data_IF_329544917693
#
_entry.id   IF_329544917693
#
_cell.length_a   1.000
_cell.length_b   1.000
_cell.length_c   1.000
_cell.angle_alpha   90.00
_cell.angle_beta   90.00
_cell.angle_gamma   90.00
#
_symmetry.space_group_name_H-M   'P 1'
#
loop_
_entity.id
_entity.type
_entity.pdbx_description
1 polymer ?
#
# COMPACT_ATOMS: atom_id res chain seq x y z
N UNK A 1 -10.56 -6.74 -16.23
CA UNK A 1 -10.11 -6.99 -14.93
C UNK A 1 -9.28 -8.19 -14.45
N UNK A 2 -8.61 -7.70 -13.89
CA UNK A 2 -7.21 -8.75 -13.48
C UNK A 2 -6.98 -9.77 -12.72
N UNK A 3 -7.29 -9.59 -11.27
CA UNK A 3 -7.60 -10.06 -10.44
C UNK A 3 -8.63 -9.63 -9.18
N UNK A 4 -9.52 -10.41 -8.63
CA UNK A 4 -10.15 -10.11 -7.17
C UNK A 4 -9.07 -10.10 -6.10
N UNK A 5 -9.05 -8.93 -5.26
CA UNK A 5 -7.91 -8.87 -3.96
C UNK A 5 -9.22 -8.46 -3.03
N UNK A 6 -9.18 -9.09 -1.91
CA UNK A 6 -9.95 -8.84 -0.50
C UNK A 6 -8.82 -8.48 0.35
N UNK A 7 -8.66 -7.35 0.96
CA UNK A 7 -8.24 -6.41 2.42
C UNK A 7 -8.81 -7.23 3.70
N UNK A 8 -8.54 -7.64 4.29
CA UNK A 8 -8.91 -7.98 5.49
C UNK A 8 -8.31 -7.23 6.68
N UNK A 9 -8.77 -6.13 7.69
CA UNK A 9 -8.80 -5.46 8.43
C UNK A 9 -8.81 -6.27 9.67
N UNK A 10 -8.03 -6.77 10.94
CA UNK A 10 -8.35 -7.71 11.93
C UNK A 10 -8.76 -6.34 13.13
N UNK A 11 -8.00 -5.77 12.26
CA UNK A 11 -8.62 -3.77 13.66
C UNK A 11 -9.70 -3.17 13.85
N UNK A 12 -10.73 -4.03 12.38
CA UNK A 12 -11.95 -2.88 11.94
C UNK A 12 -12.69 -2.81 13.46
N UNK A 13 -13.35 -2.15 13.87
CA UNK A 13 -14.17 -2.16 15.31
C UNK A 13 -15.31 -2.65 14.58
N UNK A 14 -16.08 -3.81 15.63
CA UNK A 14 -17.30 -4.59 15.26
C UNK A 14 -18.29 -3.36 15.08
N UNK A 15 -18.59 -3.02 13.66
CA UNK A 15 -19.36 -2.53 12.87
C UNK A 15 -20.51 -2.77 11.83
N UNK A 16 -21.72 -2.80 11.32
CA UNK A 16 -22.30 -1.78 12.43
C UNK A 16 -22.66 -1.97 13.55
N UNK A 17 -22.74 -0.98 14.59
CA UNK A 17 -23.06 -1.52 16.39
C UNK A 17 -24.49 -2.33 16.76
N UNK A 18 -25.65 -1.80 15.63
CA UNK A 18 -26.85 -2.11 15.82
C UNK A 18 -26.98 -3.58 15.24
N UNK A 19 -26.80 -3.88 14.27
CA UNK A 19 -26.30 -5.19 14.10
C UNK A 19 -25.20 -6.64 14.32
N UNK A 20 -24.75 -5.99 14.41
CA UNK A 20 -23.09 -6.73 15.18
C UNK A 20 -23.22 -6.87 16.64
N UNK A 21 -23.33 -6.01 17.50
CA UNK A 21 -23.22 -5.93 18.95
C UNK A 21 -24.72 -5.81 19.39
N UNK A 22 -25.40 -5.26 19.44
CA UNK A 22 -26.92 -5.14 19.67
C UNK A 22 -27.33 -6.46 19.52
N UNK A 23 -27.87 -6.37 18.03
CA UNK A 23 -28.69 -7.52 17.35
C UNK A 23 -28.40 -9.25 17.60
N UNK A 24 -27.09 -8.77 17.45
CA UNK A 24 -25.89 -10.17 16.89
C UNK A 24 -26.01 -10.84 15.98
N UNK A 25 -27.13 -10.30 15.01
CA UNK A 25 -27.15 -10.89 13.62
C UNK A 25 -26.45 -11.24 12.38
N UNK A 26 -25.79 -10.53 12.53
CA UNK A 26 -24.56 -10.18 11.32
C UNK A 26 -22.69 -9.72 11.82
N UNK A 27 -22.09 -11.13 11.14
CA UNK A 27 -21.00 -10.84 11.70
C UNK A 27 -20.18 -9.60 11.23
N UNK A 28 -18.80 -8.98 11.66
CA UNK A 28 -18.13 -8.15 11.76
C UNK A 28 -17.58 -7.85 10.21
N UNK A 29 -18.64 -6.95 10.16
CA UNK A 29 -17.11 -5.95 8.32
C UNK A 29 -16.25 -5.71 8.76
N UNK A 30 -15.24 -6.98 7.81
CA UNK A 30 -13.99 -6.70 8.34
C UNK A 30 -12.80 -6.88 6.92
N UNK A 31 -14.03 -6.91 5.82
CA UNK A 31 -13.30 -7.28 4.44
C UNK A 31 -13.40 -6.33 3.73
N UNK A 32 -12.32 -5.77 2.75
CA UNK A 32 -12.68 -4.53 2.21
C UNK A 32 -12.14 -5.65 0.55
N UNK A 33 -13.29 -5.33 -0.87
CA UNK A 33 -12.66 -5.60 -1.98
C UNK A 33 -11.95 -4.37 -2.36
N UNK A 34 -10.50 -5.09 -3.24
CA UNK A 34 -9.70 -4.66 -4.20
C UNK A 34 -9.88 -4.88 -5.71
N UNK A 35 -10.18 -4.20 -6.30
CA UNK A 35 -10.44 -4.48 -7.68
C UNK A 35 -8.89 -4.35 -8.43
N UNK A 36 -8.32 -5.18 -9.14
CA UNK A 36 -7.18 -4.76 -9.57
C UNK A 36 -7.82 -4.93 -11.41
N UNK A 37 -7.65 -3.79 -11.72
CA UNK A 37 -8.19 -4.01 -13.27
C UNK A 37 -6.62 -3.59 -13.88
N UNK A 38 -6.68 -4.04 -14.86
CA UNK A 38 -5.58 -3.54 -16.17
C UNK A 38 -6.26 -3.46 -17.56
N UNK A 39 -5.56 -2.46 -18.56
CA UNK A 39 -5.21 -2.69 -19.64
C UNK A 39 -5.55 -3.61 -20.65
N UNK A 40 -4.72 -4.36 -20.53
CA UNK A 40 -4.71 -5.79 -21.59
C UNK A 40 -4.83 -7.21 -20.51
N UNK A 41 -4.64 -8.28 -20.97
CA UNK A 41 -4.43 -9.26 -20.34
C UNK A 41 -3.34 -9.59 -19.88
N UNK A 42 -2.46 -9.12 -20.12
CA UNK A 42 -0.98 -9.59 -19.44
C UNK A 42 -0.46 -7.93 -19.01
N UNK A 43 -0.89 -7.48 -17.79
CA UNK A 43 -0.24 -6.24 -17.44
C UNK A 43 1.33 -6.69 -16.65
N UNK A 44 1.86 -5.23 -16.39
CA UNK A 44 3.23 -5.65 -15.82
C UNK A 44 2.81 -6.22 -14.06
N UNK A 45 3.77 -7.24 -14.39
CA UNK A 45 3.22 -7.86 -12.56
C UNK A 45 4.23 -8.89 -12.10
N UNK A 46 4.60 -8.77 -11.21
CA UNK A 46 6.04 -9.61 -10.36
C UNK A 46 5.44 -10.27 -9.19
N UNK A 47 5.10 -11.22 -8.89
CA UNK A 47 4.38 -11.46 -7.31
C UNK A 47 6.10 -12.02 -6.29
N UNK A 48 6.94 -12.02 -7.24
CA UNK A 48 8.22 -12.78 -6.56
C UNK A 48 9.23 -11.56 -5.12
N UNK A 49 8.42 -10.01 -5.79
CA UNK A 49 8.77 -8.98 -5.08
C UNK A 49 7.53 -8.73 -3.82
N UNK A 50 6.38 -9.50 -3.77
CA UNK A 50 5.58 -9.89 -2.64
C UNK A 50 5.59 -11.11 -2.11
N UNK A 51 6.75 -11.68 -2.28
CA UNK A 51 6.25 -13.40 -1.24
C UNK A 51 6.48 -12.98 0.44
N UNK A 52 5.69 -13.86 0.24
CA UNK A 52 5.49 -13.90 2.21
C UNK A 52 6.12 -15.04 2.61
N UNK A 53 6.50 -14.67 4.20
CA UNK A 53 7.58 -15.73 4.52
C UNK A 53 6.74 -17.20 4.79
N UNK A 54 8.09 -18.41 4.50
CA UNK A 54 7.31 -19.49 4.09
C UNK A 54 7.09 -19.69 5.83
N UNK A 55 5.91 -20.86 5.94
CA UNK A 55 5.07 -20.95 7.25
C UNK A 55 6.17 -22.09 8.01
N UNK A 56 5.98 -22.50 9.30
CA UNK A 56 7.28 -23.24 10.37
C UNK A 56 7.36 -25.01 9.18
N UNK A 57 5.93 -24.97 8.94
CA UNK A 57 6.15 -26.23 8.33
C UNK A 57 6.99 -26.56 6.75
N UNK A 58 6.83 -25.43 6.09
CA UNK A 58 7.16 -25.45 4.88
C UNK A 58 9.09 -25.21 5.25
N UNK A 59 9.45 -24.47 6.12
CA UNK A 59 10.60 -24.33 6.79
C UNK A 59 11.38 -25.43 6.90
N UNK A 60 10.39 -26.31 7.83
CA UNK A 60 10.77 -27.84 8.08
C UNK A 60 10.89 -28.87 6.92
N UNK A 61 9.75 -29.02 5.60
CA UNK A 61 10.21 -29.18 4.68
C UNK A 61 11.63 -28.66 4.07
N UNK A 62 12.08 -27.67 3.76
CA UNK A 62 13.43 -27.63 3.07
C UNK A 62 14.20 -27.93 3.40
N UNK A 63 14.08 -28.09 4.82
CA UNK A 63 15.49 -28.36 5.96
C UNK A 63 15.38 -29.96 5.61
N UNK A 64 14.77 -30.65 5.62
CA UNK A 64 14.89 -32.14 5.63
C UNK A 64 13.28 -32.85 4.47
N UNK A 65 13.94 -32.35 3.14
CA UNK A 65 12.84 -32.61 2.50
C UNK A 65 11.87 -34.15 2.41
N UNK A 66 13.18 -35.26 2.57
CA UNK A 66 13.28 -36.43 2.55
C UNK A 66 12.50 -37.10 3.91
N UNK A 67 12.33 -36.53 4.80
CA UNK A 67 11.83 -36.56 6.08
C UNK A 67 10.42 -36.31 6.66
N UNK A 68 10.05 -34.97 5.78
CA UNK A 68 9.09 -34.11 5.78
C UNK A 68 7.81 -34.18 4.76
N UNK A 69 8.31 -34.51 3.49
CA UNK A 69 7.61 -35.18 2.13
C UNK A 69 7.56 -36.33 1.51
N UNK A 70 6.34 -37.09 2.03
CA UNK A 70 6.30 -38.23 1.14
C UNK A 70 5.53 -38.26 -0.09
N UNK A 71 5.85 -37.84 -1.18
CA UNK A 71 4.73 -38.15 -2.29
C UNK A 71 3.62 -38.98 -1.98
N UNK A 72 2.39 -38.03 -1.39
CA UNK A 72 0.91 -39.09 -1.96
C UNK A 72 0.30 -38.70 -3.48
N UNK A 73 -0.61 -39.58 -3.84
CA UNK A 73 -1.49 -39.10 -5.16
C UNK A 73 -2.77 -38.33 -3.80
N UNK A 74 -2.99 -37.37 -3.98
CA UNK A 74 -4.03 -36.79 -3.41
C UNK A 74 -5.55 -37.19 -3.88
N UNK A 75 -6.63 -37.38 -2.98
CA UNK A 75 -8.00 -37.70 -3.24
C UNK A 75 -8.30 -36.61 -4.58
N UNK A 76 -7.89 -35.42 -4.70
CA UNK A 76 -8.29 -34.41 -5.75
C UNK A 76 -7.43 -34.63 -7.23
N UNK A 77 -6.76 -35.97 -7.25
CA UNK A 77 -5.82 -36.14 -8.70
C UNK A 77 -4.60 -35.26 -8.56
N UNK A 78 -4.38 -34.48 -8.01
CA UNK A 78 -3.06 -34.07 -8.10
C UNK A 78 -1.98 -34.31 -7.62
N UNK A 79 -0.59 -34.92 -8.59
CA UNK A 79 0.07 -35.54 -8.00
C UNK A 79 1.61 -34.43 -7.87
N UNK A 80 2.20 -34.83 -7.19
CA UNK A 80 2.97 -33.48 -5.90
C UNK A 80 4.29 -33.86 -6.17
N UNK A 81 4.72 -33.68 -7.41
CA UNK A 81 6.15 -34.15 -7.71
C UNK A 81 7.20 -33.03 -6.51
N UNK A 82 8.52 -33.78 -6.67
CA UNK A 82 9.96 -33.45 -6.05
C UNK A 82 9.86 -31.53 -5.91
N UNK A 83 9.52 -31.07 -6.47
CA UNK A 83 9.55 -29.26 -6.72
C UNK A 83 9.32 -28.57 -5.58
N UNK A 84 8.20 -29.17 -4.33
CA UNK A 84 8.31 -28.74 -3.31
C UNK A 84 9.10 -28.24 -2.17
N UNK A 85 10.46 -29.22 -2.80
CA UNK A 85 11.77 -29.04 -2.07
C UNK A 85 12.77 -27.44 -2.44
N UNK A 86 12.19 -27.19 -3.60
CA UNK A 86 12.95 -25.42 -4.05
C UNK A 86 12.51 -24.83 -3.24
N UNK A 87 13.75 -24.14 -2.63
CA UNK A 87 13.57 -22.94 -2.04
C UNK A 87 13.68 -21.42 -2.94
N UNK A 88 12.53 -21.06 -3.19
CA UNK A 88 12.09 -19.61 -4.19
C UNK A 88 12.13 -18.11 -3.09
N UNK A 89 13.15 -18.37 -2.13
CA UNK A 89 12.90 -16.96 -1.03
C UNK A 89 11.77 -16.53 -0.49
N UNK A 90 10.47 -17.00 -0.68
CA UNK A 90 9.19 -16.93 0.15
C UNK A 90 7.72 -17.94 -0.53
N UNK A 91 6.82 -17.66 0.11
CA UNK A 91 5.37 -18.36 -0.51
C UNK A 91 5.03 -17.03 -1.11
N UNK A 92 4.24 -17.38 -2.34
CA UNK A 92 3.42 -16.60 -3.05
C UNK A 92 2.21 -16.15 -2.48
N UNK A 93 1.79 -15.36 -1.92
CA UNK A 93 0.82 -14.94 -1.16
C UNK A 93 -0.44 -15.15 -1.79
N UNK A 94 -1.56 -15.13 -1.06
CA UNK A 94 -2.99 -15.55 -1.41
C UNK A 94 -3.68 -13.77 -1.68
N UNK A 95 -4.64 -14.07 -2.43
CA UNK A 95 -5.46 -12.47 -2.75
C UNK A 95 -6.53 -12.24 -1.63
N UNK A 96 -6.37 -13.00 -0.75
CA UNK A 96 -6.40 -12.10 0.70
C UNK A 96 -5.57 -11.58 1.12
N UNK A 97 -5.60 -10.27 1.83
CA UNK A 97 -4.14 -9.37 2.23
C UNK A 97 -4.96 -9.12 3.73
N UNK A 98 -4.12 -9.45 4.73
CA UNK A 98 -4.50 -9.58 6.33
C UNK A 98 -3.67 -8.54 6.46
N UNK A 99 -4.45 -7.38 6.60
CA UNK A 99 -3.26 -6.05 7.51
C UNK A 99 -3.95 -5.01 8.07
N UNK A 100 -3.52 -4.93 9.39
CA UNK A 100 -4.18 -4.34 10.04
C UNK A 100 -4.32 -2.69 9.81
N UNK A 101 -5.51 -2.35 10.38
CA UNK A 101 -4.99 -0.33 10.39
C UNK A 101 -5.16 0.07 11.50
N UNK A 102 -4.29 -0.36 12.39
CA UNK A 102 -3.91 0.44 13.68
C UNK A 102 -2.90 1.45 13.78
N UNK A 103 -2.50 2.15 12.73
CA UNK A 103 -0.90 2.88 12.94
C UNK A 103 -1.84 4.17 13.34
N UNK A 104 -1.27 4.35 14.95
CA UNK A 104 -1.86 5.86 15.62
C UNK A 104 -0.67 6.72 15.85
N UNK A 105 0.90 5.86 15.76
CA UNK A 105 1.59 7.10 16.17
C UNK A 105 2.60 7.33 14.69
N UNK A 106 2.30 7.30 13.50
CA UNK A 106 2.87 8.05 12.61
C UNK A 106 3.47 8.89 12.49
N UNK A 107 4.54 9.44 11.68
CA UNK A 107 5.19 11.15 11.28
C UNK A 107 3.82 12.57 11.64
N UNK A 108 3.09 12.08 10.44
CA UNK A 108 1.88 12.45 10.09
C UNK A 108 0.80 12.47 11.15
N UNK A 109 0.49 11.81 11.91
CA UNK A 109 -0.30 11.58 13.01
C UNK A 109 0.21 12.87 13.98
N UNK A 110 1.65 12.67 14.55
CA UNK A 110 2.21 13.68 15.38
C UNK A 110 2.48 15.18 15.17
N UNK A 111 2.40 14.71 13.92
CA UNK A 111 2.04 16.08 13.47
C UNK A 111 0.85 17.06 13.03
N UNK A 112 -0.16 16.64 12.83
CA UNK A 112 -1.68 16.72 12.48
C UNK A 112 -1.97 17.33 14.52
N UNK A 113 -1.45 16.16 15.33
CA UNK A 113 -1.92 16.69 16.98
C UNK A 113 -1.18 17.90 17.17
N UNK A 114 0.20 17.84 16.44
CA UNK A 114 1.04 18.64 16.88
C UNK A 114 0.78 20.62 16.97
N UNK A 115 -0.06 20.62 15.31
CA UNK A 115 -0.65 21.84 14.82
C UNK A 115 -1.66 21.85 15.50
N UNK A 116 -3.06 20.78 16.24
CA UNK A 116 -4.38 20.81 16.19
C UNK A 116 -5.06 20.53 15.15
N UNK A 117 -4.38 19.54 13.90
CA UNK A 117 -5.74 19.59 12.69
C UNK A 117 -5.91 18.06 12.91
N UNK A 118 -7.12 17.77 12.38
CA UNK A 118 -7.78 16.78 12.09
C UNK A 118 -7.18 15.93 11.47
N UNK A 119 -6.67 14.46 11.57
CA UNK A 119 -5.79 13.85 10.24
C UNK A 119 -7.27 13.30 9.52
N UNK A 120 -6.85 12.82 8.64
CA UNK A 120 -7.96 12.28 7.48
C UNK A 120 -8.51 10.97 8.26
N UNK A 121 -9.78 10.86 7.83
CA UNK A 121 -10.42 9.82 8.96
C UNK A 121 -10.27 8.53 8.15
N UNK A 122 -10.77 8.38 7.06
CA UNK A 122 -10.29 7.22 6.14
C UNK A 122 -8.82 6.83 5.78
N UNK A 123 -8.31 6.43 6.50
CA UNK A 123 -6.92 5.84 5.95
C UNK A 123 -6.66 4.33 5.66
N UNK A 124 -6.19 3.99 5.00
CA UNK A 124 -5.78 3.03 4.58
C UNK A 124 -3.76 2.88 5.44
N UNK A 125 -3.32 1.23 5.79
CA UNK A 125 -2.26 1.17 6.22
C UNK A 125 -1.20 1.10 5.46
N UNK A 126 -0.07 1.82 4.93
CA UNK A 126 1.15 2.15 4.37
C UNK A 126 1.45 0.70 3.42
N UNK A 127 1.24 -0.60 4.57
CA UNK A 127 1.51 -2.11 3.57
C UNK A 127 0.17 -2.60 2.02
N UNK A 128 -0.58 -1.53 2.27
CA UNK A 128 -1.79 -1.66 1.22
C UNK A 128 -1.03 -1.56 0.02
N UNK A 129 -0.52 -0.03 -0.23
CA UNK A 129 -0.42 0.63 -1.80
C UNK A 129 1.23 -0.04 -1.42
N UNK A 130 2.07 -0.50 -0.47
CA UNK A 130 2.96 -1.14 -0.97
C UNK A 130 2.98 -2.11 -1.50
N UNK A 131 2.26 -3.16 -1.32
CA UNK A 131 2.18 -4.57 -1.89
C UNK A 131 1.89 -4.22 -3.47
N UNK A 132 1.32 -3.64 -3.99
CA UNK A 132 0.58 -3.19 -5.55
C UNK A 132 1.63 -2.44 -6.14
N UNK A 133 2.19 -1.43 -5.45
CA UNK A 133 3.38 -0.87 -5.91
C UNK A 133 4.58 -1.74 -6.15
N UNK A 134 4.92 -2.54 -5.36
CA UNK A 134 6.20 -3.71 -5.45
C UNK A 134 5.67 -4.63 -6.80
N UNK A 135 4.46 -5.49 -6.67
CA UNK A 135 4.01 -6.02 -7.14
C UNK A 135 3.65 -5.94 -8.80
N UNK A 136 3.45 -4.60 -8.84
CA UNK A 136 2.10 -4.18 -10.44
C UNK A 136 3.77 -2.90 -11.18
N UNK A 137 4.66 -2.42 -10.46
CA UNK A 137 5.41 -1.53 -10.70
C UNK A 137 7.14 -1.78 -10.48
N UNK A 138 7.86 -1.11 -11.45
CA UNK A 138 9.26 -1.05 -10.91
C UNK A 138 9.95 0.24 -10.07
N UNK A 139 11.13 0.31 -9.84
CA UNK A 139 11.95 1.56 -9.47
C UNK A 139 11.98 2.51 -10.80
N UNK A 140 11.54 4.15 -10.33
CA UNK A 140 11.43 4.65 -11.63
C UNK A 140 9.78 4.93 -12.62
N UNK A 141 8.82 3.90 -12.30
CA UNK A 141 7.45 3.78 -13.09
C UNK A 141 6.87 5.00 -11.81
N UNK A 142 5.73 5.36 -12.87
CA UNK A 142 4.80 6.46 -12.34
C UNK A 142 3.30 5.90 -11.43
N UNK A 143 3.76 6.04 -10.31
CA UNK A 143 2.40 5.99 -9.21
C UNK A 143 1.14 7.26 -9.34
N UNK A 144 0.18 6.79 -9.93
CA UNK A 144 -1.12 7.82 -9.49
C UNK A 144 -1.97 7.94 -8.91
N UNK A 145 -2.50 8.58 -7.81
CA UNK A 145 -3.64 8.59 -7.05
C UNK A 145 -4.24 9.58 -6.95
N UNK A 146 -5.46 9.49 -7.72
CA UNK A 146 -6.50 10.78 -7.71
C UNK A 146 -7.42 11.38 -7.01
N UNK A 147 -7.56 10.05 -5.56
CA UNK A 147 -8.23 10.51 -4.28
C UNK A 147 -7.19 10.32 -2.94
N UNK A 148 -6.13 11.09 -2.94
CA UNK A 148 -5.13 10.94 -2.14
C UNK A 148 -5.08 10.82 -0.69
N UNK A 149 -5.93 11.63 -0.60
CA UNK A 149 -6.75 12.30 0.41
C UNK A 149 -5.13 12.14 1.74
N UNK A 150 -4.45 11.70 2.99
CA UNK A 150 -3.56 11.67 3.35
C UNK A 150 -1.98 11.85 2.40
N UNK A 151 -2.43 11.52 1.45
CA UNK A 151 -1.32 10.93 0.37
C UNK A 151 -0.62 10.00 0.64
N UNK A 152 -0.95 8.62 0.85
CA UNK A 152 -0.32 7.25 1.98
C UNK A 152 0.43 6.84 0.52
N UNK A 153 -0.33 6.61 -0.68
CA UNK A 153 0.43 6.49 -2.04
C UNK A 153 1.63 6.54 -2.33
N UNK A 154 1.70 8.27 -2.60
CA UNK A 154 2.68 8.94 -3.01
C UNK A 154 3.76 8.94 -2.13
N UNK A 155 3.77 8.99 -0.53
CA UNK A 155 4.43 8.12 0.42
C UNK A 155 5.14 6.95 0.40
N UNK A 156 4.12 5.92 -0.10
CA UNK A 156 4.92 4.53 -0.41
C UNK A 156 5.85 4.50 -1.79
N UNK A 157 5.32 5.29 -2.76
CA UNK A 157 5.48 5.42 -3.86
C UNK A 157 6.93 5.89 -4.00
N UNK A 158 7.20 7.11 -3.20
CA UNK A 158 8.55 7.69 -3.12
C UNK A 158 9.54 6.92 -1.94
N UNK A 159 9.64 6.19 -1.09
CA UNK A 159 10.27 4.84 -0.40
C UNK A 159 10.41 3.80 -0.83
N UNK A 160 9.78 3.12 -1.90
CA UNK A 160 10.05 2.38 -3.23
C UNK A 160 10.64 2.74 -4.41
N UNK A 161 11.21 4.40 -4.63
CA UNK A 161 12.11 4.72 -5.24
C UNK A 161 11.22 4.87 -6.56
N UNK A 162 9.29 5.35 -6.77
CA UNK A 162 8.60 5.31 -7.75
C UNK A 162 8.28 6.95 -7.91
N UNK A 163 8.13 7.39 -9.23
CA UNK A 163 7.43 8.19 -9.26
C UNK A 163 6.21 8.66 -8.54
N UNK A 164 5.72 10.05 -8.73
CA UNK A 164 4.03 9.61 -8.08
C UNK A 164 3.45 10.86 -8.05
N UNK A 165 2.22 11.01 -8.74
CA UNK A 165 1.64 12.08 -9.03
C UNK A 165 -0.37 11.87 -8.20
N UNK A 166 -0.57 12.70 -7.43
CA UNK A 166 -1.63 13.09 -6.28
C UNK A 166 -2.55 14.23 -6.52
N UNK A 167 -3.58 13.65 -6.37
CA UNK A 167 -5.10 14.63 -6.91
C UNK A 167 -6.17 14.79 -5.03
N UNK A 168 -5.79 15.59 -4.50
CA UNK A 168 -6.69 15.88 -3.94
C UNK A 168 -7.53 17.17 -3.53
N UNK A 169 -9.31 17.17 -3.75
CA UNK A 169 -10.04 17.90 -3.09
C UNK A 169 -9.63 18.92 -2.32
N UNK A 170 -9.74 18.39 -1.22
CA UNK A 170 -9.73 19.10 0.08
C UNK A 170 -8.21 19.88 0.39
N UNK A 171 -8.11 20.89 0.51
CA UNK A 171 -7.13 21.43 0.13
C UNK A 171 -6.29 21.33 2.02
N UNK A 172 -6.81 20.83 2.74
CA UNK A 172 -7.13 20.96 4.31
C UNK A 172 -6.50 19.40 4.43
N UNK A 173 -6.34 18.34 3.28
CA UNK A 173 -5.91 16.84 3.30
C UNK A 173 -4.79 16.59 2.68
N UNK A 174 -4.55 18.27 1.44
CA UNK A 174 -3.59 18.08 1.03
C UNK A 174 -2.39 18.79 1.48
N UNK A 175 -2.66 20.09 2.04
CA UNK A 175 -1.98 20.42 3.39
C UNK A 175 -1.19 20.15 4.52
N UNK A 176 -1.75 18.99 5.00
CA UNK A 176 -1.81 18.11 6.02
C UNK A 176 -0.63 16.86 4.96
N UNK A 177 -0.81 16.63 4.33
CA UNK A 177 -0.57 15.26 3.97
C UNK A 177 1.13 15.32 3.20
N UNK A 178 1.17 16.80 3.21
CA UNK A 178 3.00 17.55 3.17
C UNK A 178 3.74 16.94 4.42
N UNK A 179 3.34 16.67 5.13
CA UNK A 179 3.97 16.25 6.54
C UNK A 179 4.79 14.53 6.71
N UNK A 180 4.11 14.27 5.77
CA UNK A 180 4.72 12.98 5.55
C UNK A 180 5.95 13.16 4.57
N UNK A 181 6.32 14.10 3.87
CA UNK A 181 8.22 14.36 3.02
C UNK A 181 8.87 15.45 3.78
N UNK A 182 8.24 15.65 4.88
CA UNK A 182 9.50 16.35 5.23
C UNK A 182 10.05 16.05 6.20
N UNK A 183 11.65 16.37 6.58
CA UNK A 183 12.56 15.59 7.28
C UNK A 183 12.14 15.87 8.74
N UNK A 184 12.24 14.84 9.42
CA UNK A 184 11.87 14.45 11.49
C UNK A 184 11.97 15.43 12.17
N UNK A 185 13.65 16.01 11.46
CA UNK A 185 13.92 17.25 12.55
C UNK A 185 13.54 18.74 12.60
N UNK A 186 12.32 18.84 11.76
CA UNK A 186 11.78 19.93 11.67
C UNK A 186 10.82 20.77 12.74
N UNK A 187 11.11 22.01 12.66
CA UNK A 187 10.41 23.02 14.00
C UNK A 187 8.64 23.08 13.89
N UNK A 188 8.50 23.01 14.97
CA UNK A 188 6.80 23.06 14.75
C UNK A 188 6.29 24.27 13.95
N UNK A 189 7.13 25.77 13.85
CA UNK A 189 6.84 26.29 13.38
C UNK A 189 6.96 26.25 11.70
N UNK A 190 7.73 25.93 11.26
CA UNK A 190 8.11 25.61 9.67
C UNK A 190 7.15 24.73 9.43
N UNK A 191 6.65 23.85 10.05
CA UNK A 191 5.15 22.93 9.72
C UNK A 191 3.89 23.85 9.62
N UNK A 192 3.97 24.86 10.83
CA UNK A 192 2.71 25.62 10.42
C UNK A 192 2.76 26.73 9.19
N UNK A 193 3.91 27.40 8.83
CA UNK A 193 4.14 28.27 7.77
C UNK A 193 3.82 27.24 6.33
N UNK A 194 4.52 26.20 6.43
CA UNK A 194 4.20 25.27 5.13
C UNK A 194 3.01 24.88 5.01
N UNK A 195 2.10 24.57 5.84
CA UNK A 195 0.71 24.49 5.93
C UNK A 195 -0.16 25.48 5.29
N UNK A 196 0.16 26.52 6.19
CA UNK A 196 -0.53 28.00 5.85
C UNK A 196 -0.13 28.29 4.02
N UNK A 197 1.13 28.17 4.01
CA UNK A 197 1.02 28.41 2.34
C UNK A 197 0.65 27.97 1.34
N UNK A 198 0.23 26.35 1.61
CA UNK A 198 -0.56 25.19 0.88
C UNK A 198 -1.83 26.06 0.84
N UNK A 199 -2.46 26.16 1.98
CA UNK A 199 -3.91 26.89 2.36
C UNK A 199 -3.88 27.87 2.16
N UNK A 200 -3.03 28.60 1.57
CA UNK A 200 -3.24 30.18 0.65
C UNK A 200 -3.09 29.71 -0.93
N UNK A 201 -3.24 28.21 -1.19
CA UNK A 201 -2.89 27.97 -2.72
C UNK A 201 -1.42 28.39 -3.35
N UNK A 202 -0.61 28.48 -2.64
CA UNK A 202 0.96 28.40 -2.99
C UNK A 202 1.38 26.81 -3.27
N UNK A 203 2.10 26.75 -3.92
CA UNK A 203 3.17 25.38 -4.72
C UNK A 203 4.39 25.32 -3.82
N UNK A 204 4.70 24.71 -3.01
CA UNK A 204 5.60 24.08 -2.42
C UNK A 204 6.21 23.59 -3.00
N UNK A 205 8.11 23.19 -2.74
CA UNK A 205 8.56 22.37 -2.50
C UNK A 205 9.48 21.35 -1.54
N UNK A 206 8.63 20.19 -1.70
CA UNK A 206 9.01 19.62 -0.52
C UNK A 206 10.20 18.81 -0.72
N UNK A 207 11.53 19.53 -0.63
CA UNK A 207 12.94 18.77 -1.32
C UNK A 207 13.26 17.31 0.02
N UNK A 208 13.34 16.62 -0.38
CA UNK A 208 14.41 15.21 -0.41
C UNK A 208 15.04 14.66 -1.23
N UNK A 209 16.44 15.74 -1.60
CA UNK A 209 17.23 14.25 -3.15
C UNK A 209 16.31 13.77 -3.90
N UNK A 210 15.42 14.04 -4.30
CA UNK A 210 14.62 13.54 -5.52
C UNK A 210 14.81 14.01 -7.17
N UNK A 211 14.91 13.07 -7.79
CA UNK A 211 15.12 13.28 -9.24
C UNK A 211 14.14 13.50 -9.66
N UNK A 212 13.82 14.81 -9.97
CA UNK A 212 13.05 15.75 -10.58
C UNK A 212 12.83 14.83 -12.07
N UNK A 213 11.12 14.36 -12.17
CA UNK A 213 10.83 14.63 -13.15
C UNK A 213 10.64 15.51 -14.06
N UNK A 214 11.36 15.85 -15.05
CA UNK A 214 11.22 17.14 -16.04
C UNK A 214 10.00 16.68 -16.99
N UNK A 215 9.08 16.37 -16.66
CA UNK A 215 8.06 16.68 -17.47
C UNK A 215 7.89 16.92 -18.38
N UNK A 216 8.75 17.98 -19.55
CA UNK A 216 8.72 18.52 -20.60
C UNK A 216 10.06 18.65 -21.23
N UNK A 217 11.11 17.00 -21.23
CA UNK A 217 12.62 17.42 -21.94
C UNK A 217 11.99 17.16 -23.05
N UNK A 218 10.51 16.56 -23.71
CA UNK A 218 10.84 17.23 -25.35
C UNK A 218 8.74 17.14 -25.67
N UNK A 219 8.91 18.46 -26.30
CA UNK A 219 7.67 18.69 -26.76
C UNK A 219 7.58 18.68 -28.13
N UNK A 220 6.79 17.23 -28.14
CA UNK A 220 6.56 16.66 -29.15
C UNK A 220 5.46 17.16 -30.14
N UNK A 221 6.71 17.43 -31.13
CA UNK A 221 5.90 18.41 -32.52
C UNK A 221 5.01 17.74 -32.85
N UNK A 222 3.94 18.17 -32.67
CA UNK A 222 2.46 17.50 -33.40
C UNK A 222 2.51 18.12 -34.81
N UNK A 223 3.20 17.73 -36.06
CA UNK A 223 2.69 17.93 -37.25
C UNK A 223 1.14 17.35 -37.52
N UNK A 224 0.91 18.98 -37.71
CA UNK A 224 -0.45 18.54 -38.36
C UNK A 224 -0.60 18.42 -40.25
#
# INVERSE_FOLDING_TARGET
MAEDFYWFNPSKLPSPIEWVNKRKIRAKDSVNTVWWFSKSEFPKSDVTQVLTEYSPRMKKLLEDPQKFYNPKKRPSGHDIGKGFAKDNGGSIPSNLLQIPNSESNSQYLRRCKALGLKAHPARFPEKLPEFFIRFLTEPGDIVLDIFAGSNMTGFVAEQENRYWISFEKDIQYLAASSFRFMADNIHNQELKDWHQEIIDGKSIEVSPKAHQLRLFEKVAKYES
#
